data_IF_040509448896
#
_entry.id   IF_040509448896
#
_cell.length_a   1.000
_cell.length_b   1.000
_cell.length_c   1.000
_cell.angle_alpha   90.00
_cell.angle_beta   90.00
_cell.angle_gamma   90.00
#
_symmetry.space_group_name_H-M   'P 1'
#
loop_
_entity.id
_entity.type
_entity.pdbx_description
1 polymer ?
#
# COMPACT_ATOMS: atom_id res chain seq x y z
N UNK A 1 10.76 -3.37 -7.32
CA UNK A 1 11.03 -4.14 -6.18
C UNK A 1 10.69 -4.94 -5.72
N UNK A 2 10.62 -6.10 -5.13
CA UNK A 2 10.32 -6.91 -4.46
C UNK A 2 10.74 -7.22 -3.03
N UNK A 3 9.44 -7.13 -2.49
CA UNK A 3 9.64 -7.27 -1.02
C UNK A 3 8.61 -8.69 -0.19
N UNK A 4 7.96 -9.17 -1.58
CA UNK A 4 7.26 -10.00 -1.36
C UNK A 4 7.72 -11.42 0.01
N UNK A 5 6.76 -11.83 0.83
CA UNK A 5 6.79 -12.77 2.37
C UNK A 5 8.41 -12.45 2.91
N UNK A 6 8.39 -11.37 3.49
CA UNK A 6 9.54 -11.07 4.62
C UNK A 6 8.88 -11.47 5.65
N UNK A 7 7.52 -11.03 5.89
CA UNK A 7 6.74 -11.19 7.77
C UNK A 7 7.15 -9.79 8.04
N UNK A 8 7.04 -8.41 7.15
CA UNK A 8 7.70 -7.45 7.76
C UNK A 8 6.47 -6.86 8.67
N UNK A 9 4.69 -7.47 8.97
CA UNK A 9 3.99 -6.86 9.70
C UNK A 9 4.19 -5.55 10.55
N UNK A 10 3.10 -5.04 10.74
CA UNK A 10 2.38 -3.67 11.12
C UNK A 10 3.54 -2.52 11.59
N UNK A 11 4.85 -3.24 12.40
CA UNK A 11 5.78 -2.48 12.46
C UNK A 11 6.78 -2.20 11.50
N UNK A 12 7.09 -3.27 10.56
CA UNK A 12 7.79 -2.74 9.47
C UNK A 12 7.03 -1.77 8.44
N UNK A 13 6.05 -2.17 8.66
CA UNK A 13 5.27 -1.24 7.75
C UNK A 13 5.30 0.20 7.67
N UNK A 14 6.00 0.81 8.95
CA UNK A 14 6.11 2.32 9.34
C UNK A 14 7.11 2.34 8.52
N UNK A 15 8.45 1.72 8.55
CA UNK A 15 9.62 1.58 7.47
C UNK A 15 9.27 1.77 6.18
N UNK A 16 8.61 1.29 5.79
CA UNK A 16 7.76 0.97 4.37
C UNK A 16 7.24 2.13 3.87
N UNK A 17 6.22 2.75 4.97
CA UNK A 17 5.30 4.33 4.63
C UNK A 17 6.30 5.36 4.22
N UNK A 18 7.64 5.79 5.57
CA UNK A 18 9.01 6.74 5.11
C UNK A 18 9.79 6.55 4.15
N UNK A 19 10.03 4.99 3.57
CA UNK A 19 10.61 4.42 2.01
C UNK A 19 9.54 5.00 0.97
N UNK A 20 8.73 4.93 1.10
CA UNK A 20 8.02 4.95 0.06
C UNK A 20 7.51 6.69 -0.16
N UNK A 21 7.60 7.39 1.09
CA UNK A 21 7.09 8.86 1.19
C UNK A 21 9.04 9.54 0.73
N UNK A 22 9.72 8.72 0.80
CA UNK A 22 11.02 9.75 0.20
C UNK A 22 11.81 9.20 -0.89
N UNK A 23 11.12 8.23 -1.82
CA UNK A 23 11.70 7.47 -2.85
C UNK A 23 10.81 7.61 -4.05
N UNK A 24 11.32 8.78 -4.73
CA UNK A 24 11.08 9.22 -6.36
C UNK A 24 11.58 8.07 -7.45
N UNK A 25 12.01 6.72 -6.91
CA UNK A 25 12.72 5.83 -8.25
C UNK A 25 11.51 4.96 -8.41
N UNK A 26 10.96 4.30 -7.25
CA UNK A 26 10.52 2.86 -7.33
C UNK A 26 9.17 3.38 -8.07
N UNK A 27 8.98 2.58 -9.27
CA UNK A 27 7.89 2.38 -10.08
C UNK A 27 6.82 1.05 -9.83
N UNK A 28 7.78 0.02 -8.96
CA UNK A 28 6.26 -1.23 -8.74
C UNK A 28 7.19 -1.79 -7.76
N UNK A 29 6.25 -1.73 -6.17
CA UNK A 29 6.20 -2.28 -5.13
C UNK A 29 5.54 -3.26 -5.24
N UNK A 30 6.06 -4.62 -4.91
CA UNK A 30 5.90 -5.50 -4.56
C UNK A 30 6.11 -6.12 -3.07
N UNK A 31 4.83 -6.32 -2.15
CA UNK A 31 5.19 -6.25 -0.51
C UNK A 31 3.60 -7.42 -0.08
N UNK A 32 3.37 -8.28 -1.14
CA UNK A 32 2.56 -9.27 -0.67
C UNK A 32 2.97 -10.66 0.38
N UNK A 33 2.42 -11.21 1.14
CA UNK A 33 3.02 -12.57 2.45
C UNK A 33 3.59 -11.27 3.23
N UNK A 34 3.01 -10.11 3.58
CA UNK A 34 4.03 -9.78 4.33
C UNK A 34 2.69 -9.38 6.16
N UNK A 35 1.80 -9.97 6.21
CA UNK A 35 1.07 -9.87 7.23
C UNK A 35 0.90 -8.07 7.99
N UNK A 36 0.98 -7.17 6.75
CA UNK A 36 0.95 -5.82 6.95
C UNK A 36 -0.23 -5.42 8.33
N UNK A 37 -1.70 -6.22 7.84
CA UNK A 37 -3.10 -6.31 8.23
C UNK A 37 -2.97 -4.40 8.06
N UNK A 38 -4.74 -4.16 8.42
CA UNK A 38 -4.93 -2.73 8.69
C UNK A 38 -3.89 -1.92 9.42
N UNK A 39 -3.32 -2.24 10.47
CA UNK A 39 -2.32 -1.22 10.93
C UNK A 39 -0.91 -0.83 10.07
N UNK A 40 -0.58 -1.74 9.54
CA UNK A 40 0.63 -1.81 8.51
C UNK A 40 -0.02 -1.04 7.30
N UNK A 41 -0.86 -1.36 7.03
CA UNK A 41 -1.72 -0.66 5.58
C UNK A 41 -1.68 0.77 5.29
N UNK A 42 -2.37 1.67 7.13
CA UNK A 42 -2.51 2.53 7.37
C UNK A 42 -1.40 3.39 7.12
N UNK A 43 0.20 2.65 7.49
CA UNK A 43 1.18 3.34 7.84
C UNK A 43 1.84 3.49 5.80
N UNK A 44 1.84 2.55 5.37
CA UNK A 44 1.89 2.40 3.75
C UNK A 44 1.24 3.16 2.73
N UNK A 45 -0.39 3.30 3.35
CA UNK A 45 -1.25 4.17 2.63
C UNK A 45 -1.49 5.77 3.65
N UNK A 46 -0.45 5.77 4.60
CA UNK A 46 -0.14 7.39 4.95
C UNK A 46 1.68 7.60 4.18
N UNK A 47 2.08 6.75 3.77
CA UNK A 47 3.65 6.59 2.92
C UNK A 47 3.31 7.65 1.68
N UNK A 48 1.95 6.21 0.87
CA UNK A 48 1.51 6.85 -0.80
C UNK A 48 1.11 8.25 -0.27
N UNK A 49 0.32 8.66 0.85
CA UNK A 49 -0.74 9.82 0.48
C UNK A 49 0.37 11.40 0.82
N UNK A 50 1.51 10.59 1.66
CA UNK A 50 2.31 12.01 2.28
C UNK A 50 3.53 11.49 1.59
N UNK A 51 3.62 11.05 0.50
CA UNK A 51 4.95 10.72 -0.68
C UNK A 51 4.40 12.34 -1.04
N UNK A 52 3.41 13.42 -1.35
CA UNK A 52 2.55 14.06 -2.53
C UNK A 52 3.75 15.54 -2.15
N UNK A 53 4.33 15.37 -1.20
CA UNK A 53 4.96 16.79 -0.45
C UNK A 53 6.28 17.01 -1.00
N UNK A 54 6.95 15.73 -1.25
CA UNK A 54 8.57 15.32 -1.36
C UNK A 54 8.48 15.36 -2.96
N UNK A 55 8.74 13.69 -3.09
CA UNK A 55 9.49 12.94 -3.98
C UNK A 55 8.78 11.69 -4.80
N UNK A 56 7.82 11.24 -4.33
CA UNK A 56 7.03 10.11 -4.65
C UNK A 56 5.56 10.68 -6.03
N UNK A 57 6.47 10.80 -6.89
CA UNK A 57 5.29 10.76 -7.99
C UNK A 57 5.68 9.42 -9.19
N UNK A 58 6.50 8.40 -8.72
CA UNK A 58 7.08 7.50 -9.53
C UNK A 58 6.37 6.01 -9.65
N UNK A 59 5.86 5.81 -8.33
CA UNK A 59 5.01 4.36 -8.40
C UNK A 59 3.69 4.06 -9.18
N UNK A 60 3.90 3.20 -9.76
CA UNK A 60 2.85 2.88 -10.90
C UNK A 60 2.22 1.25 -10.68
N UNK A 61 2.80 0.31 -9.74
CA UNK A 61 2.28 -0.50 -9.83
C UNK A 61 2.26 -1.35 -8.11
N UNK A 62 1.53 -1.22 -7.22
CA UNK A 62 1.92 -2.28 -5.98
C UNK A 62 0.89 -3.52 -6.01
N UNK A 63 1.39 -4.23 -5.27
CA UNK A 63 1.11 -6.01 -4.81
C UNK A 63 0.73 -5.49 -3.16
N UNK A 64 -0.16 -6.06 -2.67
CA UNK A 64 -0.40 -6.05 -1.05
C UNK A 64 -1.40 -7.57 -1.29
N UNK A 65 -1.13 -8.16 -2.00
CA UNK A 65 -2.08 -9.40 -2.40
C UNK A 65 -1.67 -10.72 -0.67
N UNK A 66 -2.14 -11.22 -0.17
CA UNK A 66 -1.84 -12.15 1.09
C UNK A 66 -1.86 -10.90 2.20
N UNK A 67 -2.15 -10.19 2.82
CA UNK A 67 -1.99 -9.29 4.05
C UNK A 67 -2.72 -9.08 5.22
N UNK A 68 -3.53 -10.04 5.01
CA UNK A 68 -4.71 -10.03 6.27
C UNK A 68 -5.55 -8.23 6.15
N UNK A 69 -5.69 -7.69 4.86
CA UNK A 69 -6.01 -6.33 4.80
C UNK A 69 -7.71 -6.74 5.22
N UNK A 70 -8.33 -6.06 5.93
CA UNK A 70 -10.06 -5.81 6.00
C UNK A 70 -10.65 -4.79 4.77
N UNK A 71 -12.19 -4.90 4.47
CA UNK A 71 -12.51 -4.10 3.99
C UNK A 71 -12.18 -2.79 4.74
N UNK A 72 -12.18 -2.12 6.07
CA UNK A 72 -11.63 -1.20 6.32
C UNK A 72 -9.85 -0.04 5.64
N UNK A 73 -9.34 -1.14 6.12
CA UNK A 73 -8.03 -1.43 5.39
C UNK A 73 -7.74 -0.55 3.53
N UNK A 74 -8.61 -1.24 2.87
CA UNK A 74 -9.19 -1.40 1.38
C UNK A 74 -9.84 0.02 1.28
N UNK A 75 -10.36 0.55 2.30
CA UNK A 75 -10.95 2.07 2.45
C UNK A 75 -9.83 3.33 2.94
N UNK A 76 -8.84 2.82 3.86
CA UNK A 76 -8.25 3.77 4.04
C UNK A 76 -6.99 3.76 2.71
N UNK A 77 -6.72 2.80 2.20
CA UNK A 77 -5.75 2.70 0.78
C UNK A 77 -6.05 4.13 -0.23
N UNK A 78 -7.70 3.52 -0.50
CA UNK A 78 -8.22 4.19 -1.59
C UNK A 78 -8.46 5.66 -1.61
N UNK A 79 -8.66 5.88 0.24
CA UNK A 79 -8.76 7.77 0.18
C UNK A 79 -7.24 8.39 0.55
N UNK A 80 -6.17 7.72 0.91
CA UNK A 80 -5.13 8.20 0.17
C UNK A 80 -4.72 7.68 -1.59
N UNK A 81 -5.36 7.02 -2.27
CA UNK A 81 -5.25 6.62 -3.68
C UNK A 81 -5.46 8.19 -4.30
N UNK A 82 -6.93 8.08 -3.61
CA UNK A 82 -7.47 9.74 -4.29
C UNK A 82 -7.06 11.09 -4.08
N UNK A 83 -6.36 11.13 -3.31
CA UNK A 83 -4.79 12.42 -3.17
C UNK A 83 -4.47 12.20 -4.27
N UNK A 84 -4.43 13.35 -5.23
CA UNK A 84 -4.18 13.57 -6.86
C UNK A 84 -2.52 13.54 -7.18
N UNK A 85 -1.92 13.74 -6.45
CA UNK A 85 -0.69 13.36 -6.93
C UNK A 85 -0.35 11.91 -7.02
N UNK A 86 -0.43 10.96 -6.69
CA UNK A 86 -0.08 9.28 -7.11
C UNK A 86 -0.93 8.98 -8.12
N UNK A 87 0.23 8.39 -9.50
CA UNK A 87 -1.02 7.30 -10.31
C UNK A 87 -0.29 6.53 -10.40
N UNK A 88 -1.00 5.57 -9.45
CA UNK A 88 -1.04 3.80 -9.69
C UNK A 88 -1.33 3.09 -10.49
N UNK A 89 -1.28 2.68 -11.30
CA UNK A 89 -2.12 1.84 -12.39
C UNK A 89 -2.53 0.84 -12.68
N UNK A 90 -1.93 0.14 -11.81
CA UNK A 90 -2.21 -1.32 -11.17
C UNK A 90 -2.02 -2.19 -9.84
N UNK A 91 -3.14 -2.04 -9.34
CA UNK A 91 -2.88 -2.42 -7.50
C UNK A 91 -3.49 -4.04 -7.58
N UNK A 92 -3.05 -4.71 -6.53
CA UNK A 92 -3.55 -5.77 -6.32
C UNK A 92 -3.70 -6.25 -5.03
N UNK A 93 -4.85 -6.89 -4.71
CA UNK A 93 -4.95 -6.96 -3.33
C UNK A 93 -5.79 -8.47 -3.20
N UNK A 94 -5.27 -9.46 -3.96
CA UNK A 94 -5.64 -10.39 -4.52
C UNK A 94 -5.82 -11.24 -2.95
N UNK A 95 -6.24 -12.50 -2.17
CA UNK A 95 -5.94 -13.24 -1.65
C UNK A 95 -6.05 -12.62 -0.04
N UNK A 96 -6.65 -11.23 0.22
CA UNK A 96 -6.77 -10.63 0.91
C UNK A 96 -8.51 -10.96 1.79
N UNK A 97 -8.99 -10.72 3.05
CA UNK A 97 -10.02 -11.05 3.62
C UNK A 97 -10.98 -9.77 2.95
N UNK A 98 -11.20 -9.22 2.27
CA UNK A 98 -11.96 -7.86 1.32
C UNK A 98 -13.35 -8.25 1.73
N UNK A 99 -13.89 -9.64 1.35
CA UNK A 99 -15.53 -9.94 1.62
C UNK A 99 -16.34 -8.77 0.43
N UNK A 100 -17.33 -8.83 -0.15
CA UNK A 100 -18.17 -8.24 -0.41
C UNK A 100 -18.36 -6.63 -0.32
N UNK A 101 -17.83 -6.22 0.68
CA UNK A 101 -17.88 -4.66 1.02
C UNK A 101 -16.50 -4.03 0.48
N UNK A 102 -15.45 -4.84 0.74
CA UNK A 102 -13.81 -4.40 0.11
C UNK A 102 -14.20 -4.28 -0.98
N UNK A 103 -14.61 -5.07 -1.95
CA UNK A 103 -14.21 -5.07 -3.49
C UNK A 103 -14.91 -3.10 -3.97
N UNK A 104 -16.14 -2.49 -3.49
CA UNK A 104 -16.65 -1.47 -3.50
C UNK A 104 -15.50 -0.16 -3.33
N UNK A 105 -14.58 -0.81 -2.41
CA UNK A 105 -13.55 0.63 -2.13
C UNK A 105 -12.28 0.62 -2.85
N UNK A 106 -12.14 -0.21 -3.96
CA UNK A 106 -10.74 -0.08 -4.31
C UNK A 106 -10.31 0.12 -5.59
#
# INVERSE_FOLDING_TARGET
RVLSNNAIGSGGACHLGEMIKGNGTITELDISGNNLEDAGLRHVAGGIALGNTCHNTALRRLCLADNGISPDGALTLSLALKVRAVRVVSLDMSANPLYDTGVTHV
#
